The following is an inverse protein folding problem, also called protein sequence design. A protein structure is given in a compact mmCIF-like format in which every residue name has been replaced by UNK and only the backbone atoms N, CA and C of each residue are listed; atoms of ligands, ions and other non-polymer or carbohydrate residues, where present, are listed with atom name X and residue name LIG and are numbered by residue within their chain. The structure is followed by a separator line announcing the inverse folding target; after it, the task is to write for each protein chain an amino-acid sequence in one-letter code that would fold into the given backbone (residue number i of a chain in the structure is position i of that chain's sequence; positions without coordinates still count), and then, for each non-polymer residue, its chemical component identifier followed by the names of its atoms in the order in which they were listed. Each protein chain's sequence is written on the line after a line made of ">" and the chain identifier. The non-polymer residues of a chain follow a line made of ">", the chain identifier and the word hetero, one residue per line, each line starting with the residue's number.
data_IF_547536050764
#
_entry.id   IF_547536050764
#
_cell.length_a   1.000
_cell.length_b   1.000
_cell.length_c   1.000
_cell.angle_alpha   90.00
_cell.angle_beta   90.00
_cell.angle_gamma   90.00
#
_symmetry.space_group_name_H-M   'P 1'
#
loop_
_entity.id
_entity.type
_entity.pdbx_description
1 polymer ?
#
# COMPACT_ATOMS: atom_id res chain seq x y z
N UNK A 1 -28.17 -1.66 -11.09
CA UNK A 1 -29.80 -2.06 -12.15
C UNK A 1 -29.62 -1.60 -12.93
N UNK A 2 -29.48 -0.17 -13.16
CA UNK A 2 -30.17 1.00 -14.27
C UNK A 2 -29.46 1.12 -15.23
N UNK A 3 -28.11 0.68 -15.29
CA UNK A 3 -27.05 0.94 -16.14
C UNK A 3 -27.06 -0.31 -17.23
N UNK A 4 -26.87 -1.49 -16.06
CA UNK A 4 -26.81 -3.05 -16.95
C UNK A 4 -28.20 -4.05 -17.21
N UNK A 5 -29.51 -3.51 -16.27
CA UNK A 5 -30.28 -4.40 -15.99
C UNK A 5 -29.90 -5.78 -16.05
N UNK A 6 -30.49 -7.06 -16.84
CA UNK A 6 -30.47 -7.84 -16.36
C UNK A 6 -29.23 -8.52 -17.43
N UNK A 7 -28.49 -7.71 -18.58
CA UNK A 7 -27.20 -8.39 -19.39
C UNK A 7 -26.53 -8.49 -18.56
N UNK A 8 -25.99 -8.77 -17.53
CA UNK A 8 -24.83 -9.25 -16.85
C UNK A 8 -25.53 -10.75 -16.25
N UNK A 9 -26.70 -11.17 -15.90
CA UNK A 9 -27.21 -12.10 -15.11
C UNK A 9 -26.79 -13.45 -16.08
N UNK A 10 -26.87 -14.02 -17.26
CA UNK A 10 -26.61 -14.74 -17.78
C UNK A 10 -24.87 -14.90 -18.39
N UNK A 11 -23.91 -14.37 -18.08
CA UNK A 11 -22.66 -13.90 -18.68
C UNK A 11 -21.44 -14.74 -18.01
N UNK A 12 -20.74 -15.04 -18.38
CA UNK A 12 -19.56 -15.80 -17.59
C UNK A 12 -18.79 -14.50 -16.79
N UNK A 13 -18.58 -15.02 -15.17
CA UNK A 13 -18.38 -14.49 -14.13
C UNK A 13 -17.15 -14.10 -14.75
N UNK A 14 -15.96 -14.63 -15.93
CA UNK A 14 -14.74 -13.83 -16.24
C UNK A 14 -15.11 -12.50 -17.35
N UNK A 15 -16.47 -12.28 -17.69
CA UNK A 15 -16.72 -11.31 -18.26
C UNK A 15 -17.61 -10.00 -17.41
N UNK A 16 -18.15 -10.81 -16.34
CA UNK A 16 -19.39 -9.84 -15.13
C UNK A 16 -18.16 -8.98 -14.31
N UNK A 17 -17.54 -10.37 -13.71
CA UNK A 17 -16.62 -9.63 -12.49
C UNK A 17 -15.85 -8.46 -12.82
N UNK A 18 -15.04 -8.45 -13.95
CA UNK A 18 -14.66 -6.74 -14.53
C UNK A 18 -15.03 -5.74 -14.56
N UNK A 19 -16.40 -5.90 -14.93
CA UNK A 19 -18.05 -4.89 -14.89
C UNK A 19 -17.91 -4.46 -14.15
N UNK A 20 -19.00 -5.75 -12.78
CA UNK A 20 -19.34 -5.28 -11.76
C UNK A 20 -18.15 -4.31 -10.50
N UNK A 21 -16.76 -5.28 -10.80
CA UNK A 21 -16.23 -4.67 -10.01
C UNK A 21 -15.29 -3.05 -10.27
N UNK A 22 -15.56 -2.84 -11.43
CA UNK A 22 -15.38 -1.25 -12.13
C UNK A 22 -16.57 -0.35 -11.79
N UNK A 23 -17.69 -0.80 -11.74
CA UNK A 23 -18.55 0.17 -11.25
C UNK A 23 -19.00 0.01 -9.92
N UNK A 24 -18.66 -0.65 -9.31
CA UNK A 24 -18.43 -0.89 -8.02
C UNK A 24 -17.66 0.64 -7.28
N UNK A 25 -15.86 -0.10 -7.59
CA UNK A 25 -15.51 1.41 -7.52
C UNK A 25 -15.45 2.75 -7.56
N UNK A 26 -16.17 3.18 -8.80
CA UNK A 26 -16.43 4.22 -9.48
C UNK A 26 -17.40 4.70 -7.99
N UNK A 27 -18.81 3.91 -8.22
CA UNK A 27 -19.95 4.62 -7.24
C UNK A 27 -19.22 4.54 -5.90
N UNK A 28 -18.24 4.06 -5.22
CA UNK A 28 -17.68 4.33 -4.30
C UNK A 28 -16.62 5.42 -4.20
N UNK A 29 -15.60 5.60 -5.09
CA UNK A 29 -15.05 6.27 -4.77
C UNK A 29 -15.75 7.90 -5.37
N UNK A 30 -16.62 7.95 -5.95
CA UNK A 30 -17.83 8.88 -6.04
C UNK A 30 -18.23 9.39 -4.73
N UNK A 31 -18.85 8.56 -3.68
CA UNK A 31 -19.23 8.94 -2.63
C UNK A 31 -17.66 9.26 -1.51
N UNK A 32 -16.86 8.60 -1.56
CA UNK A 32 -15.36 8.93 -0.60
C UNK A 32 -15.46 10.42 -0.89
N UNK A 33 -14.88 10.89 -2.28
CA UNK A 33 -14.96 12.22 -3.23
C UNK A 33 -15.93 13.34 -2.27
N UNK A 34 -17.42 12.73 -2.21
CA UNK A 34 -18.16 13.49 -1.84
C UNK A 34 -18.01 13.84 -0.41
N UNK A 35 -18.08 12.44 0.41
CA UNK A 35 -17.42 12.96 1.66
C UNK A 35 -16.40 13.83 2.57
N UNK A 36 -15.34 13.65 1.79
CA UNK A 36 -13.71 14.35 1.53
C UNK A 36 -14.35 15.84 1.50
N UNK A 37 -15.01 16.28 0.31
CA UNK A 37 -15.33 17.55 -0.21
C UNK A 37 -16.48 18.25 1.39
N UNK A 38 -17.46 17.58 1.51
CA UNK A 38 -17.50 18.08 2.91
C UNK A 38 -16.97 18.51 4.14
N UNK A 39 -16.02 17.87 4.08
CA UNK A 39 -14.86 18.35 5.09
C UNK A 39 -13.88 19.22 4.92
N UNK A 40 -13.91 19.85 3.55
CA UNK A 40 -13.33 20.40 2.72
C UNK A 40 -11.51 19.90 2.49
N UNK A 41 -11.67 18.74 2.38
CA UNK A 41 -10.24 17.79 1.56
C UNK A 41 -10.61 18.04 0.41
N UNK A 42 -10.02 18.65 -0.75
CA UNK A 42 -9.51 18.07 -1.80
C UNK A 42 -8.40 17.75 -2.43
N UNK A 43 -8.42 16.27 -3.12
CA UNK A 43 -7.35 15.58 -3.12
C UNK A 43 -6.61 15.59 -4.93
N UNK A 44 -5.58 15.92 -5.35
CA UNK A 44 -5.32 16.32 -6.65
C UNK A 44 -5.37 14.58 -7.30
N UNK A 45 -4.96 13.66 -6.43
CA UNK A 45 -4.25 12.92 -7.34
C UNK A 45 -5.34 11.08 -6.11
N UNK A 46 -5.87 10.61 -7.26
CA UNK A 46 -6.27 8.96 -6.52
C UNK A 46 -5.76 8.35 -7.24
N UNK A 47 -4.85 7.42 -6.70
CA UNK A 47 -3.52 6.42 -6.77
C UNK A 47 -4.38 5.12 -6.60
N UNK A 48 -4.16 4.13 -8.17
CA UNK A 48 -4.97 2.72 -8.37
C UNK A 48 -3.79 1.84 -7.51
N UNK A 49 -3.74 1.35 -6.86
CA UNK A 49 -2.65 0.10 -6.95
C UNK A 49 -2.41 -0.94 -8.05
N UNK A 50 -3.82 -1.07 -8.63
CA UNK A 50 -4.12 -1.98 -9.58
C UNK A 50 -3.66 -1.62 -11.14
N UNK A 51 -3.63 0.00 -11.17
CA UNK A 51 -2.55 0.68 -12.26
C UNK A 51 -1.03 0.52 -11.78
N UNK A 52 -0.98 0.92 -10.84
CA UNK A 52 0.51 0.77 -10.84
C UNK A 52 1.45 -0.73 -10.78
N UNK A 53 0.61 -1.92 -10.53
CA UNK A 53 1.06 -3.37 -10.78
C UNK A 53 0.77 -3.51 -12.55
N UNK A 54 -0.32 -2.61 -13.19
CA UNK A 54 -0.41 -2.75 -14.76
C UNK A 54 0.33 -2.41 -15.71
N UNK A 55 0.79 -1.01 -14.74
CA UNK A 55 1.68 -0.16 -15.43
C UNK A 55 3.46 -0.72 -15.52
N UNK A 56 3.58 -1.99 -14.30
CA UNK A 56 5.11 -2.12 -14.08
C UNK A 56 5.79 -1.81 -12.46
N UNK A 57 5.18 -0.97 -12.06
CA UNK A 57 5.90 0.26 -11.30
C UNK A 57 6.32 -0.55 -10.42
N UNK A 58 5.79 -1.63 -9.98
CA UNK A 58 6.47 -2.14 -8.27
C UNK A 58 7.65 -3.13 -9.41
N UNK A 59 7.81 -3.70 -10.25
CA UNK A 59 8.48 -4.29 -10.88
C UNK A 59 9.77 -3.06 -11.15
N UNK A 60 9.78 -1.83 -11.32
CA UNK A 60 10.46 -0.86 -11.75
C UNK A 60 11.13 -0.63 -10.21
N UNK A 61 10.38 -0.31 -9.24
CA UNK A 61 11.04 -0.06 -8.00
C UNK A 61 11.81 -0.73 -7.45
N UNK A 62 11.65 -2.35 -7.71
CA UNK A 62 11.94 -3.32 -6.99
C UNK A 62 13.38 -3.45 -7.90
N UNK A 63 13.42 -3.32 -8.69
CA UNK A 63 14.45 -3.47 -10.18
C UNK A 63 15.40 -2.45 -9.79
N UNK A 64 15.42 -0.91 -9.19
CA UNK A 64 16.03 0.13 -9.17
C UNK A 64 16.65 -0.54 -7.72
N UNK A 65 16.04 -1.01 -6.56
CA UNK A 65 16.48 -1.39 -5.44
C UNK A 65 17.64 -2.59 -5.49
N UNK A 66 17.29 -3.26 -6.23
CA UNK A 66 18.15 -4.22 -6.15
C UNK A 66 19.55 -4.19 -7.59
N UNK A 67 19.01 -3.23 -8.36
CA UNK A 67 20.87 -2.63 -9.09
C UNK A 67 21.42 -2.24 -8.00
N UNK A 68 21.10 -1.48 -7.11
CA UNK A 68 21.88 -0.76 -5.79
C UNK A 68 22.15 -1.76 -4.64
N UNK A 69 22.16 -3.07 -4.63
CA UNK A 69 21.91 -4.41 -3.52
C UNK A 69 21.29 -4.22 -2.77
N UNK A 70 20.27 -3.52 -2.75
CA UNK A 70 19.08 -3.42 -1.89
C UNK A 70 18.25 -4.35 -1.30
N UNK A 71 18.24 -5.58 -2.60
CA UNK A 71 17.93 -6.54 -2.35
C UNK A 71 18.20 -7.90 -2.71
N UNK A 72 17.92 -9.20 -1.97
CA UNK A 72 18.75 -10.06 -1.49
C UNK A 72 17.89 -11.44 -1.21
N UNK A 73 18.51 -12.52 -1.50
CA UNK A 73 17.70 -13.66 -1.35
C UNK A 73 18.20 -14.44 -0.26
N UNK A 74 17.35 -14.32 1.14
CA UNK A 74 17.61 -14.90 2.50
C UNK A 74 16.63 -15.33 2.54
N UNK A 75 16.45 -16.38 4.28
CA UNK A 75 15.78 -16.63 4.96
C UNK A 75 15.58 -15.92 6.30
N UNK A 76 14.66 -15.51 6.15
CA UNK A 76 14.07 -14.52 7.52
C UNK A 76 14.02 -15.29 8.66
N UNK A 77 14.67 -15.40 10.18
CA UNK A 77 14.48 -15.45 11.20
C UNK A 77 12.98 -15.97 11.53
N UNK A 78 12.92 -16.94 12.00
CA UNK A 78 11.13 -16.79 12.91
C UNK A 78 11.13 -15.80 14.08
N UNK A 79 10.12 -14.57 13.96
CA UNK A 79 9.78 -13.96 14.64
C UNK A 79 9.62 -14.14 16.24
N UNK A 80 10.25 -13.60 16.85
CA UNK A 80 10.35 -13.99 18.67
C UNK A 80 8.55 -13.78 18.81
N UNK A 81 7.92 -14.68 19.43
CA UNK A 81 6.54 -14.48 19.71
C UNK A 81 5.78 -15.26 18.98
N UNK A 82 4.45 -15.00 19.00
CA UNK A 82 3.87 -15.75 18.12
C UNK A 82 3.94 -15.19 16.46
N UNK A 83 3.91 -16.37 15.75
CA UNK A 83 4.28 -16.24 14.43
C UNK A 83 3.36 -16.25 13.35
N UNK A 84 3.44 -15.15 12.83
CA UNK A 84 2.32 -14.06 11.68
C UNK A 84 1.76 -15.33 10.80
N UNK A 85 0.57 -15.61 10.17
CA UNK A 85 -0.09 -16.69 9.84
C UNK A 85 0.88 -16.45 8.46
N UNK A 86 1.42 -15.53 7.72
CA UNK A 86 2.19 -15.55 6.40
C UNK A 86 3.05 -15.87 6.63
N UNK A 87 4.54 -16.56 7.79
CA UNK A 87 5.98 -16.37 8.18
C UNK A 87 5.93 -17.97 7.49
N UNK A 88 6.63 -17.93 6.63
CA UNK A 88 7.39 -19.28 5.89
C UNK A 88 8.62 -19.34 6.26
N UNK A 89 9.49 -20.06 6.84
CA UNK A 89 11.15 -20.41 6.73
C UNK A 89 11.20 -21.04 5.06
N UNK A 90 11.52 -20.15 4.14
CA UNK A 90 11.82 -20.44 3.38
C UNK A 90 12.78 -19.36 2.62
N UNK A 91 13.72 -19.68 1.29
CA UNK A 91 14.05 -18.30 0.69
C UNK A 91 13.15 -17.44 -0.06
N UNK A 92 13.87 -16.58 0.31
CA UNK A 92 12.53 -15.54 -0.12
C UNK A 92 13.59 -14.16 -0.66
N UNK A 93 12.94 -13.26 -1.27
CA UNK A 93 13.34 -12.15 -2.50
C UNK A 93 13.29 -11.25 -0.84
N UNK A 94 14.27 -10.61 -0.42
CA UNK A 94 14.12 -9.62 1.15
C UNK A 94 14.82 -8.21 0.59
N UNK A 95 14.48 -7.19 0.96
CA UNK A 95 14.42 -6.09 1.11
C UNK A 95 15.44 -6.01 2.30
N UNK A 96 16.53 -5.08 2.40
CA UNK A 96 17.43 -4.70 3.56
C UNK A 96 17.65 -3.76 4.23
N UNK A 97 16.09 -3.95 4.89
CA UNK A 97 15.15 -2.46 5.51
C UNK A 97 16.19 -2.04 7.11
N UNK A 98 16.84 -3.34 7.41
CA UNK A 98 17.78 -2.62 8.81
C UNK A 98 18.96 -1.91 8.16
N UNK A 99 19.44 -1.66 7.52
CA UNK A 99 20.30 -0.74 7.07
C UNK A 99 19.79 0.46 6.86
N UNK A 100 18.24 0.90 7.22
CA UNK A 100 17.74 2.30 6.98
C UNK A 100 16.69 2.24 8.29
N UNK A 101 16.90 1.52 9.32
CA UNK A 101 16.41 1.29 10.86
C UNK A 101 15.35 0.61 11.00
N UNK A 102 14.87 -0.09 9.94
CA UNK A 102 13.90 -0.83 10.83
C UNK A 102 14.29 -2.31 11.71
N UNK A 103 13.30 -2.86 12.15
CA UNK A 103 13.82 -4.03 13.43
C UNK A 103 14.59 -5.68 12.28
N UNK A 104 13.87 -5.46 11.50
CA UNK A 104 14.20 -6.84 10.24
C UNK A 104 13.92 -6.18 9.22
N UNK A 105 14.77 -7.12 8.29
CA UNK A 105 14.63 -7.07 6.70
C UNK A 105 12.95 -7.63 6.38
N UNK A 106 12.73 -6.98 4.88
CA UNK A 106 11.13 -7.14 4.61
C UNK A 106 11.26 -7.99 3.52
N UNK A 107 9.98 -9.24 3.64
CA UNK A 107 9.70 -10.46 2.40
C UNK A 107 9.32 -9.13 1.35
N UNK A 108 9.66 -9.73 0.01
CA UNK A 108 9.26 -8.96 -1.12
C UNK A 108 8.70 -10.00 -2.07
N UNK A 109 8.49 -10.78 -2.14
CA UNK A 109 7.89 -11.79 -2.65
C UNK A 109 7.14 -12.44 -1.66
N UNK A 110 6.22 -13.42 -2.36
CA UNK A 110 4.92 -14.57 -1.63
C UNK A 110 5.94 -16.00 -2.04
N UNK A 111 4.97 -17.13 -1.29
CA UNK A 111 5.89 -18.25 -2.00
C UNK A 111 5.79 -18.37 -3.33
N UNK A 112 4.22 -17.62 -4.09
CA UNK A 112 3.93 -17.99 -5.23
C UNK A 112 4.60 -17.12 -6.31
N UNK A 113 5.48 -16.69 -6.16
CA UNK A 113 6.28 -15.76 -6.90
C UNK A 113 5.67 -13.95 -7.12
N UNK A 114 4.63 -13.67 -6.44
CA UNK A 114 3.63 -12.34 -6.49
C UNK A 114 4.01 -11.89 -5.51
N UNK A 115 4.21 -10.56 -5.53
CA UNK A 115 4.93 -9.38 -5.26
C UNK A 115 3.53 -9.68 -3.75
N UNK A 116 4.37 -8.87 -2.20
CA UNK A 116 3.97 -8.99 -1.09
C UNK A 116 2.85 -7.42 -1.22
N UNK A 117 2.06 -7.44 -0.22
CA UNK A 117 1.97 -5.83 -0.02
C UNK A 117 2.72 -4.84 0.20
N UNK A 118 3.68 -5.50 0.99
CA UNK A 118 4.69 -4.28 1.20
C UNK A 118 5.83 -3.89 0.02
N UNK A 119 5.57 -4.59 -0.93
CA UNK A 119 6.47 -4.40 -2.55
C UNK A 119 5.47 -2.84 -3.38
N UNK A 120 3.98 -3.28 -3.33
CA UNK A 120 3.00 -2.34 -4.08
C UNK A 120 3.49 -1.32 -2.91
N UNK A 121 3.08 -1.26 -1.89
CA UNK A 121 3.41 0.25 -0.78
C UNK A 121 4.68 0.68 -1.45
N UNK A 122 5.89 -0.04 -1.13
CA UNK A 122 7.28 0.83 -1.84
C UNK A 122 7.02 1.22 -3.15
N UNK A 123 6.49 0.87 -4.16
CA UNK A 123 6.34 1.16 -5.48
C UNK A 123 5.69 2.06 -5.65
N UNK A 124 3.83 2.69 -4.55
CA UNK A 124 3.37 3.38 -4.37
C UNK A 124 4.32 5.00 -4.21
N UNK A 125 5.03 4.34 -2.91
CA UNK A 125 6.43 5.25 -2.35
C UNK A 125 6.68 6.23 -3.53
N UNK A 126 7.75 5.20 -4.25
CA UNK A 126 8.60 5.52 -5.30
C UNK A 126 7.59 6.81 -6.44
N UNK A 127 6.81 6.34 -6.69
CA UNK A 127 5.29 7.07 -7.66
C UNK A 127 5.67 8.34 -6.65
N UNK A 128 4.95 8.15 -5.12
CA UNK A 128 4.96 9.76 -5.28
C UNK A 128 5.97 10.94 -5.22
N UNK A 129 7.42 10.09 -4.57
CA UNK A 129 8.63 10.64 -4.75
C UNK A 129 8.90 10.93 -5.99
N UNK A 130 8.57 10.52 -7.42
CA UNK A 130 8.81 11.00 -8.54
C UNK A 130 7.76 12.56 -8.93
N UNK A 131 6.26 11.63 -8.63
CA UNK A 131 5.37 13.20 -8.91
C UNK A 131 6.02 14.49 -7.96
N UNK A 132 6.24 14.24 -7.06
CA UNK A 132 6.27 15.57 -5.81
C UNK A 132 7.88 16.17 -6.22
N UNK A 133 9.12 15.40 -5.64
CA UNK A 133 10.32 15.56 -5.99
C UNK A 133 10.57 16.28 -3.98
N UNK A 134 9.94 15.74 -3.38
CA UNK A 134 9.78 16.46 -2.37
C UNK A 134 9.28 15.33 -1.18
N UNK A 135 9.49 15.62 0.13
CA UNK A 135 9.24 15.04 1.42
C UNK A 135 7.70 14.67 1.45
N UNK A 136 7.90 13.34 1.74
CA UNK A 136 6.07 12.92 2.01
C UNK A 136 5.49 13.45 3.26
N UNK A 137 4.54 13.29 3.80
CA UNK A 137 3.37 12.99 4.83
C UNK A 137 3.09 12.30 4.57
N UNK A 138 2.68 11.07 5.00
CA UNK A 138 1.49 10.38 5.04
C UNK A 138 0.76 10.21 6.71
N UNK A 139 -0.72 10.31 6.32
CA UNK A 139 -1.74 10.23 7.29
C UNK A 139 -2.72 8.88 7.50
N UNK A 140 -1.82 7.92 8.47
CA UNK A 140 -2.53 6.70 9.17
C UNK A 140 -3.46 6.53 9.72
N UNK A 141 -3.73 5.78 10.27
CA UNK A 141 -5.20 5.07 11.29
C UNK A 141 -3.73 4.63 11.96
N UNK A 142 -3.98 4.84 13.78
CA UNK A 142 -3.04 4.06 14.43
C UNK A 142 -3.22 2.50 15.03
N UNK A 143 -3.64 2.04 14.10
CA UNK A 143 -3.76 0.61 14.09
C UNK A 143 -2.41 -0.02 13.07
N UNK A 144 -1.66 1.29 12.15
CA UNK A 144 -0.43 1.18 11.17
C UNK A 144 1.06 1.54 12.08
N UNK A 145 0.79 1.77 12.89
CA UNK A 145 1.85 2.49 13.94
C UNK A 145 2.55 1.05 13.82
N UNK A 146 2.93 0.00 13.83
CA UNK A 146 3.87 -0.86 13.74
C UNK A 146 4.34 -0.98 11.88
N UNK A 147 3.85 -0.25 11.10
CA UNK A 147 4.34 -0.17 9.59
C UNK A 147 5.41 1.57 9.44
N UNK A 148 4.79 1.82 9.90
CA UNK A 148 5.98 3.08 10.22
C UNK A 148 7.28 2.74 9.86
N UNK A 149 8.22 1.99 11.25
CA UNK A 149 9.76 1.98 10.42
C UNK A 149 9.78 1.17 9.17
N UNK A 150 8.95 0.51 8.78
CA UNK A 150 9.25 -0.58 7.62
C UNK A 150 9.28 0.43 6.48
N UNK A 151 8.42 1.42 5.95
CA UNK A 151 8.06 2.68 4.88
C UNK A 151 8.96 3.54 5.29
N UNK A 152 9.42 4.15 6.64
CA UNK A 152 10.41 4.79 6.70
C UNK A 152 12.20 4.39 5.94
N UNK A 153 11.94 3.12 6.04
CA UNK A 153 13.20 2.68 5.76
C UNK A 153 13.14 2.81 4.51
N UNK A 154 11.87 2.49 3.58
CA UNK A 154 11.82 2.00 2.17
C UNK A 154 11.89 3.44 1.45
N UNK A 155 11.10 4.38 2.01
CA UNK A 155 11.12 5.70 1.50
C UNK A 155 12.79 6.09 1.73
N UNK A 156 13.32 6.19 2.37
CA UNK A 156 15.06 6.40 2.96
C UNK A 156 15.81 5.67 1.26
N UNK A 157 15.48 4.52 1.35
CA UNK A 157 15.96 3.30 0.40
C UNK A 157 16.08 4.17 -0.81
N UNK A 158 14.74 4.27 -1.20
CA UNK A 158 14.27 4.90 -2.45
C UNK A 158 14.65 6.30 -2.84
N UNK A 159 14.57 7.06 -2.16
CA UNK A 159 15.00 8.49 -2.03
C UNK A 159 16.47 8.69 -1.89
N UNK A 160 17.24 7.97 -1.38
CA UNK A 160 18.34 8.15 -0.75
C UNK A 160 19.23 9.80 0.10
N UNK A 161 17.87 9.79 0.81
CA UNK A 161 17.74 10.62 1.97
C UNK A 161 17.42 10.53 3.16
N UNK A 162 17.36 10.77 4.02
CA UNK A 162 16.68 10.84 5.73
C UNK A 162 15.55 11.50 5.38
N UNK A 163 14.86 11.52 6.26
CA UNK A 163 13.54 12.28 6.91
C UNK A 163 12.68 12.58 5.42
N UNK A 164 12.57 11.69 4.46
CA UNK A 164 12.35 12.08 3.31
C UNK A 164 10.10 11.69 3.56
N UNK A 165 9.66 10.86 4.87
CA UNK A 165 8.52 10.09 4.95
C UNK A 165 8.25 10.84 6.64
N UNK A 166 7.25 11.27 6.73
CA UNK A 166 6.75 11.81 7.83
C UNK A 166 5.24 11.07 8.14
N UNK A 167 5.36 10.72 9.02
CA UNK A 167 3.74 9.48 9.40
C UNK A 167 2.85 10.23 10.95
N UNK A 168 1.96 10.97 9.96
CA UNK A 168 0.70 11.13 11.13
C UNK A 168 0.08 10.23 11.55
N UNK A 169 0.16 9.47 12.65
CA UNK A 169 -0.88 8.62 13.38
C UNK A 169 -2.16 9.18 13.75
N UNK A 170 -3.41 8.76 13.30
CA UNK A 170 -4.74 9.40 14.02
C UNK A 170 -5.41 8.36 14.86
N UNK A 171 -5.62 8.60 15.70
CA UNK A 171 -6.54 7.94 16.11
C UNK A 171 -8.16 7.72 15.72
N UNK A 172 -8.79 6.79 16.32
CA UNK A 172 -10.57 6.31 16.00
C UNK A 172 -10.80 7.80 16.51
N UNK A 173 -11.53 8.34 15.39
CA UNK A 173 -12.26 9.67 15.71
C UNK A 173 -14.13 8.59 16.04
N UNK A 174 -14.17 9.24 17.55
CA UNK A 174 -15.87 9.51 17.64
C UNK A 174 -16.74 10.75 17.87
N UNK A 175 -17.88 9.92 17.06
CA UNK A 175 -19.36 11.32 17.07
C UNK A 175 -19.38 11.40 18.01
N UNK A 176 -20.06 12.67 18.56
CA UNK A 176 -20.90 13.34 19.96
C UNK A 176 -21.86 13.78 19.88
N UNK A 177 -22.79 13.65 19.92
CA UNK A 177 -24.41 13.99 20.10
C UNK A 177 -24.18 13.75 21.23
N UNK A 178 -24.59 15.56 21.51
CA UNK A 178 -25.33 15.96 22.92
C UNK A 178 -24.27 15.34 24.18
N UNK A 179 -22.54 15.20 24.17
CA UNK A 179 -21.68 14.73 24.93
C UNK A 179 -21.81 12.79 24.65
N UNK A 180 -22.97 12.06 24.01
CA UNK A 180 -23.12 10.66 24.00
C UNK A 180 -22.17 10.12 22.43
N UNK A 181 -21.52 8.93 22.56
CA UNK A 181 -21.21 9.00 21.29
C UNK A 181 -22.48 8.25 20.21
N UNK A 182 -22.39 8.39 18.99
CA UNK A 182 -23.33 8.30 17.88
C UNK A 182 -23.67 7.10 17.69
#
# INVERSE_FOLDING_TARGET
>A
KARYQDSLRDQPEVVTLPIVRSFAIDAMMDGIKADLRELGIEMDVFSSERHLVEQGRVDEAMGSLTDRGLVYRGVLAAPKGQLPDDWEEREQLLFRATEFGDDTDRPLQKSDGSWTYFASDVAYHADKLNRTGGALINVWGADHGGYVKRMTAATQALSEQKDMLDVKLCQLVTLLDKGKPV
#
